data_IF_708033530649
#
_entry.id   IF_708033530649
#
_cell.length_a   1.000
_cell.length_b   1.000
_cell.length_c   1.000
_cell.angle_alpha   90.00
_cell.angle_beta   90.00
_cell.angle_gamma   90.00
#
_symmetry.space_group_name_H-M   'P 1'
#
loop_
_entity.id
_entity.type
_entity.pdbx_description
1 polymer ?
#
# COMPACT_ATOMS: atom_id res chain seq x y z
N UNK A 1 -77.52 37.20 -45.39
CA UNK A 1 -76.96 37.34 -44.23
C UNK A 1 -76.10 36.11 -43.67
N UNK A 2 -74.87 36.74 -42.88
CA UNK A 2 -73.67 35.71 -42.26
C UNK A 2 -72.73 34.84 -43.21
N UNK A 3 -71.44 35.17 -42.83
CA UNK A 3 -70.42 35.69 -42.96
C UNK A 3 -69.23 35.39 -42.85
N UNK A 4 -68.11 35.51 -43.68
CA UNK A 4 -66.62 35.03 -43.52
C UNK A 4 -66.62 33.81 -44.49
N UNK A 5 -65.28 33.67 -45.03
CA UNK A 5 -64.26 32.76 -44.86
C UNK A 5 -63.17 33.55 -46.04
N UNK A 6 -62.14 34.71 -46.19
CA UNK A 6 -61.16 34.62 -47.17
C UNK A 6 -59.95 33.83 -46.32
N UNK A 7 -59.94 32.77 -47.42
CA UNK A 7 -59.16 31.85 -47.53
C UNK A 7 -57.57 32.81 -48.61
N UNK A 8 -56.40 33.01 -47.90
CA UNK A 8 -55.53 32.97 -48.78
C UNK A 8 -54.15 32.85 -48.58
N UNK A 9 -53.63 31.72 -48.91
CA UNK A 9 -51.96 31.66 -49.24
C UNK A 9 -51.65 30.76 -47.89
N UNK A 10 -51.00 29.65 -47.57
CA UNK A 10 -49.92 29.34 -48.01
C UNK A 10 -49.67 28.05 -48.73
N UNK A 11 -48.86 28.06 -49.95
CA UNK A 11 -48.14 26.78 -50.08
C UNK A 11 -46.97 26.12 -49.89
N UNK A 12 -47.05 24.88 -49.50
CA UNK A 12 -45.82 24.07 -49.22
C UNK A 12 -45.14 24.68 -48.15
N UNK A 13 -44.82 23.72 -47.36
CA UNK A 13 -43.72 22.39 -47.66
C UNK A 13 -44.35 21.42 -46.54
N UNK A 14 -44.15 20.38 -47.43
CA UNK A 14 -44.28 19.31 -46.90
C UNK A 14 -42.64 18.56 -46.92
N UNK A 15 -42.56 18.32 -45.12
CA UNK A 15 -41.77 17.48 -44.54
C UNK A 15 -41.55 16.73 -43.79
N UNK A 16 -42.20 15.64 -43.58
CA UNK A 16 -42.35 14.44 -42.18
C UNK A 16 -40.75 14.35 -41.73
N UNK A 17 -40.68 15.07 -40.60
CA UNK A 17 -39.61 14.65 -39.91
C UNK A 17 -40.07 13.70 -38.81
N UNK A 18 -39.95 12.06 -38.78
CA UNK A 18 -39.92 10.88 -38.31
C UNK A 18 -39.49 11.28 -36.89
N UNK A 19 -39.41 10.81 -35.78
CA UNK A 19 -39.33 10.80 -34.07
C UNK A 19 -38.82 9.38 -34.45
N UNK A 20 -37.53 9.63 -34.46
CA UNK A 20 -36.55 8.45 -33.89
C UNK A 20 -36.19 8.50 -32.53
N UNK A 21 -36.83 7.87 -31.64
CA UNK A 21 -36.60 7.92 -30.39
C UNK A 21 -35.66 6.93 -29.80
N UNK A 22 -34.53 7.25 -29.44
CA UNK A 22 -33.06 6.67 -29.95
C UNK A 22 -33.19 6.43 -28.23
N UNK A 23 -33.84 4.70 -28.22
CA UNK A 23 -34.04 4.30 -26.60
C UNK A 23 -31.95 3.58 -26.62
N UNK A 24 -31.66 4.70 -25.83
CA UNK A 24 -30.61 4.02 -25.07
C UNK A 24 -30.47 3.46 -24.26
N UNK A 25 -29.89 1.96 -24.39
CA UNK A 25 -29.92 0.64 -23.44
C UNK A 25 -28.75 1.57 -22.44
N UNK A 26 -29.12 2.17 -21.11
CA UNK A 26 -28.02 2.25 -20.10
C UNK A 26 -27.51 0.82 -19.40
N UNK A 27 -26.59 0.36 -20.32
CA UNK A 27 -26.09 -1.08 -19.73
C UNK A 27 -25.11 -0.44 -18.45
N UNK A 28 -25.23 -1.64 -17.02
CA UNK A 28 -24.95 -0.85 -16.31
C UNK A 28 -23.72 -1.32 -16.30
N UNK A 29 -22.40 -0.50 -16.12
CA UNK A 29 -21.01 -0.95 -16.06
C UNK A 29 -20.59 -1.29 -14.74
N UNK A 30 -20.96 -2.78 -15.08
CA UNK A 30 -19.88 -3.52 -13.66
C UNK A 30 -18.29 -3.12 -13.54
N UNK A 31 -18.07 -1.71 -12.67
CA UNK A 31 -16.76 -1.77 -12.30
C UNK A 31 -16.12 -3.21 -11.69
N UNK A 32 -15.47 -3.78 -12.47
CA UNK A 32 -14.37 -4.93 -11.94
C UNK A 32 -13.89 -4.17 -10.90
N UNK A 33 -13.95 -4.05 -9.80
CA UNK A 33 -13.21 -4.01 -8.80
C UNK A 33 -11.81 -5.11 -9.05
N UNK A 34 -11.25 -3.94 -9.30
CA UNK A 34 -9.54 -4.70 -9.55
C UNK A 34 -9.25 -5.25 -8.02
N UNK A 35 -8.82 -6.65 -8.01
CA UNK A 35 -8.20 -6.93 -6.51
C UNK A 35 -7.25 -5.85 -6.33
N UNK A 36 -7.62 -5.06 -5.02
CA UNK A 36 -6.64 -4.14 -4.44
C UNK A 36 -5.63 -5.52 -4.08
N UNK A 37 -4.45 -5.21 -4.51
CA UNK A 37 -2.99 -5.98 -4.13
C UNK A 37 -2.58 -5.64 -2.56
N UNK A 38 -2.92 -6.27 -1.46
CA UNK A 38 -2.47 -5.82 -0.13
C UNK A 38 -0.95 -5.74 -0.31
N UNK A 39 -0.52 -5.79 0.88
CA UNK A 39 1.02 -6.03 1.45
C UNK A 39 1.10 -6.38 2.85
N UNK A 40 2.06 -7.00 3.60
CA UNK A 40 2.11 -7.58 4.61
C UNK A 40 3.64 -6.81 5.69
N UNK A 41 2.86 -6.62 6.82
CA UNK A 41 3.73 -5.35 7.52
C UNK A 41 3.86 -6.23 8.95
N UNK A 42 5.50 -5.84 9.47
CA UNK A 42 5.38 -5.94 10.77
C UNK A 42 5.10 -4.91 11.72
N UNK A 43 3.84 -4.24 12.33
CA UNK A 43 3.40 -3.33 12.80
C UNK A 43 4.25 -3.37 14.19
N UNK A 44 4.26 -2.14 14.94
CA UNK A 44 4.92 -2.08 16.13
C UNK A 44 3.91 -1.16 16.74
N UNK A 45 3.19 -1.32 17.70
CA UNK A 45 2.23 -0.02 18.23
C UNK A 45 2.37 0.20 20.10
N UNK A 46 2.64 1.36 20.51
CA UNK A 46 2.80 1.37 21.95
C UNK A 46 1.32 0.20 23.09
N UNK A 47 1.80 0.89 24.36
CA UNK A 47 1.25 -0.35 25.43
C UNK A 47 -0.28 0.30 24.91
N UNK A 48 -0.84 1.71 24.52
CA UNK A 48 -1.93 2.73 24.50
C UNK A 48 -2.46 1.77 22.92
N UNK A 49 -2.03 1.21 21.87
CA UNK A 49 -2.54 0.53 20.46
C UNK A 49 -1.83 1.71 19.77
N UNK A 50 -1.37 2.84 20.02
CA UNK A 50 -0.58 3.82 19.12
C UNK A 50 0.07 3.35 18.43
N UNK A 51 0.07 3.84 17.02
CA UNK A 51 1.51 2.78 15.51
C UNK A 51 2.67 4.06 16.08
N UNK A 52 3.67 3.02 15.66
CA UNK A 52 4.97 3.33 16.46
C UNK A 52 5.94 3.36 14.78
N UNK A 53 5.95 1.89 13.94
CA UNK A 53 6.32 2.09 12.97
C UNK A 53 6.57 1.19 12.55
N UNK A 54 6.74 0.23 11.58
CA UNK A 54 6.46 -0.23 10.43
C UNK A 54 7.56 -1.42 9.21
N UNK A 55 8.12 -2.67 9.28
CA UNK A 55 8.45 -3.02 8.15
C UNK A 55 7.78 -3.85 7.25
N UNK A 56 7.82 -3.55 6.18
CA UNK A 56 7.38 -4.63 5.27
C UNK A 56 8.10 -5.49 5.30
N UNK A 57 7.25 -6.80 5.29
CA UNK A 57 7.61 -8.27 4.91
C UNK A 57 6.89 -8.72 3.57
N UNK A 58 7.59 -10.33 2.94
CA UNK A 58 7.12 -10.05 1.53
C UNK A 58 6.80 -11.56 1.52
N UNK A 59 6.15 -12.15 0.37
CA UNK A 59 5.44 -13.52 0.29
C UNK A 59 6.28 -13.91 -0.97
N UNK A 60 7.64 -13.64 -0.86
CA UNK A 60 8.35 -14.07 -2.35
C UNK A 60 9.90 -13.28 -2.37
N UNK A 61 10.33 -14.79 -1.95
CA UNK A 61 11.86 -13.83 -1.66
C UNK A 61 12.60 -12.70 -2.91
N UNK A 62 13.77 -12.42 -2.32
CA UNK A 62 14.24 -11.36 -2.95
C UNK A 62 15.99 -11.47 -2.07
N UNK A 63 16.73 -10.98 -2.61
CA UNK A 63 18.05 -10.81 -2.38
C UNK A 63 18.50 -10.35 -0.97
N UNK A 64 18.93 -11.01 -0.04
CA UNK A 64 19.13 -10.76 1.43
C UNK A 64 18.13 -10.66 2.43
N UNK A 65 17.41 -11.65 1.91
CA UNK A 65 15.98 -11.73 2.27
C UNK A 65 16.20 -13.61 3.32
N UNK A 66 15.24 -13.55 4.43
CA UNK A 66 15.26 -14.78 4.94
C UNK A 66 13.79 -15.65 4.88
N UNK A 67 13.62 -16.61 4.44
CA UNK A 67 12.59 -17.65 4.66
C UNK A 67 12.09 -17.33 6.79
N UNK A 68 11.24 -17.48 7.06
CA UNK A 68 10.84 -16.86 8.14
C UNK A 68 9.16 -17.80 7.73
N UNK A 69 8.82 -18.35 9.24
CA UNK A 69 6.98 -18.39 9.26
C UNK A 69 6.41 -17.82 10.64
N UNK A 70 5.60 -17.14 10.59
CA UNK A 70 4.82 -16.40 11.52
C UNK A 70 3.23 -16.88 11.14
N UNK A 71 2.73 -17.85 12.74
CA UNK A 71 1.64 -17.96 12.75
C UNK A 71 1.34 -19.45 11.77
N UNK A 72 2.26 -20.28 11.16
CA UNK A 72 2.13 -21.01 9.93
C UNK A 72 2.19 -20.49 8.71
N UNK A 73 2.47 -19.48 8.74
CA UNK A 73 2.48 -18.76 6.91
C UNK A 73 3.78 -18.48 6.80
N UNK A 74 4.47 -18.41 5.87
CA UNK A 74 5.50 -18.07 4.98
C UNK A 74 6.16 -16.95 4.56
N UNK A 75 6.79 -16.32 5.16
CA UNK A 75 7.41 -14.85 4.51
C UNK A 75 8.98 -14.65 4.24
N UNK A 76 9.01 -13.35 3.77
CA UNK A 76 10.55 -13.36 2.92
C UNK A 76 10.90 -12.04 3.84
N UNK A 77 11.66 -11.93 5.18
CA UNK A 77 12.46 -11.03 5.49
C UNK A 77 13.65 -10.75 5.52
N UNK A 78 13.90 -9.48 6.09
CA UNK A 78 15.82 -8.77 6.00
C UNK A 78 15.91 -8.98 7.65
N UNK A 79 17.32 -9.54 7.86
CA UNK A 79 17.39 -10.16 9.22
C UNK A 79 17.70 -8.72 10.02
N UNK A 80 17.71 -7.32 9.51
CA UNK A 80 17.26 -6.40 10.39
C UNK A 80 15.91 -6.46 11.06
N UNK A 81 14.87 -6.57 10.23
CA UNK A 81 13.79 -6.62 10.40
C UNK A 81 13.11 -7.58 11.40
N UNK A 82 13.92 -8.68 11.68
CA UNK A 82 13.82 -9.21 12.96
C UNK A 82 14.41 -8.79 13.91
N UNK A 83 15.60 -8.46 13.66
CA UNK A 83 16.78 -7.79 14.64
C UNK A 83 15.56 -6.00 15.45
N UNK A 84 14.71 -5.57 14.65
CA UNK A 84 13.81 -5.18 15.22
C UNK A 84 13.08 -5.35 16.12
N UNK A 85 12.37 -6.42 15.57
CA UNK A 85 11.11 -6.73 15.98
C UNK A 85 11.52 -7.05 17.20
N UNK A 86 12.74 -7.65 17.88
CA UNK A 86 13.12 -8.09 18.82
C UNK A 86 13.10 -6.56 19.94
N UNK A 87 13.89 -5.89 19.40
CA UNK A 87 14.23 -4.77 20.04
C UNK A 87 12.71 -3.24 20.37
N UNK A 88 11.61 -3.57 19.70
CA UNK A 88 10.52 -3.44 19.86
C UNK A 88 10.11 -3.47 21.06
N UNK A 89 10.29 -5.15 20.68
CA UNK A 89 10.00 -6.10 22.40
C UNK A 89 10.13 -5.72 23.35
N UNK A 90 11.61 -5.26 23.78
CA UNK A 90 12.76 -5.19 24.52
C UNK A 90 11.76 -3.89 24.95
N UNK A 91 11.67 -2.68 24.16
CA UNK A 91 10.86 -1.46 24.25
C UNK A 91 9.83 -1.27 24.62
N UNK A 92 8.83 -2.48 25.05
CA UNK A 92 7.90 -2.45 25.51
C UNK A 92 6.66 -2.32 24.83
N UNK A 93 6.81 -2.35 23.49
CA UNK A 93 5.78 -2.12 22.15
C UNK A 93 5.65 -3.74 22.31
N UNK A 94 4.28 -3.27 21.35
CA UNK A 94 3.26 -4.79 20.76
C UNK A 94 3.64 -4.86 18.96
N UNK A 95 4.24 -6.10 18.96
CA UNK A 95 4.55 -6.30 17.43
C UNK A 95 3.87 -7.23 16.97
N UNK A 96 3.27 -6.91 15.85
CA UNK A 96 2.21 -7.93 14.71
C UNK A 96 2.65 -8.03 13.94
N UNK A 97 2.09 -8.88 12.95
CA UNK A 97 1.80 -9.17 11.41
C UNK A 97 1.06 -8.70 10.82
N UNK A 98 0.33 -7.55 10.59
CA UNK A 98 -0.13 -7.37 9.60
C UNK A 98 -1.21 -7.18 8.17
N UNK A 99 -2.36 -7.28 7.58
CA UNK A 99 -2.04 -6.92 6.01
C UNK A 99 -2.93 -5.84 6.13
N UNK A 100 -2.55 -5.41 5.13
CA UNK A 100 -3.17 -4.02 4.91
C UNK A 100 -3.61 -4.14 2.96
N UNK A 101 -5.14 -4.14 2.98
CA UNK A 101 -5.83 -4.47 1.87
C UNK A 101 -6.35 -2.93 1.09
N UNK A 102 -5.75 -1.82 1.41
CA UNK A 102 -6.44 -0.42 1.06
C UNK A 102 -7.70 0.26 1.92
N UNK A 103 -8.36 -0.76 2.82
CA UNK A 103 -9.23 -0.63 3.97
C UNK A 103 -8.84 -0.71 5.74
N UNK A 104 -7.70 -0.76 5.90
CA UNK A 104 -6.93 -0.86 7.12
C UNK A 104 -6.35 -1.87 6.93
N UNK A 105 -6.13 -2.38 8.67
CA UNK A 105 -5.09 -3.01 8.48
C UNK A 105 -6.24 -4.09 9.75
N UNK A 106 -5.24 -5.40 9.41
CA UNK A 106 -5.79 -6.72 9.60
C UNK A 106 -5.03 -7.48 10.40
N UNK A 107 -4.90 -7.68 11.64
CA UNK A 107 -3.75 -8.66 12.45
C UNK A 107 -3.87 -9.95 12.45
N UNK A 108 -3.12 -10.65 11.84
CA UNK A 108 -2.62 -12.56 11.00
C UNK A 108 -2.06 -12.87 12.18
N UNK A 109 -0.44 -12.23 12.71
CA UNK A 109 0.50 -13.02 14.05
C UNK A 109 0.37 -12.00 14.88
N UNK A 110 0.20 -12.39 15.98
CA UNK A 110 0.18 -11.82 17.47
C UNK A 110 2.20 -12.28 17.86
N UNK A 111 2.96 -11.18 18.34
CA UNK A 111 4.20 -11.44 18.98
C UNK A 111 4.74 -12.20 18.45
N UNK A 112 5.77 -11.77 16.80
CA UNK A 112 6.31 -12.48 15.73
C UNK A 112 7.36 -12.62 15.97
N UNK A 113 8.28 -11.95 17.12
CA UNK A 113 10.11 -12.09 17.91
C UNK A 113 9.81 -13.40 18.61
N UNK A 114 8.50 -13.70 19.13
CA UNK A 114 8.62 -15.44 19.97
C UNK A 114 8.96 -16.47 19.07
N UNK A 115 8.42 -16.14 17.57
CA UNK A 115 8.51 -17.61 16.73
C UNK A 115 9.81 -17.59 16.37
N UNK A 116 10.40 -16.24 15.66
CA UNK A 116 11.59 -16.35 15.18
C UNK A 116 12.30 -15.17 15.96
N UNK A 117 13.33 -15.34 15.86
CA UNK A 117 14.62 -14.66 16.65
C UNK A 117 15.76 -14.64 15.49
N UNK A 118 17.20 -13.62 15.74
CA UNK A 118 18.03 -13.48 14.86
C UNK A 118 18.79 -14.65 14.77
N UNK A 119 18.68 -15.66 16.21
CA UNK A 119 19.48 -16.76 16.12
C UNK A 119 18.79 -18.00 15.21
N UNK A 120 17.80 -17.86 14.85
CA UNK A 120 16.83 -19.11 14.23
C UNK A 120 17.13 -18.82 12.85
N UNK A 121 17.97 -17.45 12.40
CA UNK A 121 18.78 -16.95 11.19
C UNK A 121 20.02 -17.35 11.20
N UNK A 122 20.56 -17.95 11.90
CA UNK A 122 22.00 -18.27 12.12
C UNK A 122 23.15 -17.02 12.59
N UNK A 123 22.14 -15.76 12.61
CA UNK A 123 22.69 -14.66 13.37
C UNK A 123 22.96 -14.62 14.75
N UNK A 124 24.42 -14.64 15.51
CA UNK A 124 24.25 -14.89 16.83
C UNK A 124 25.24 -13.14 17.09
N UNK A 125 24.96 -12.33 17.03
CA UNK A 125 24.88 -10.85 17.45
C UNK A 125 23.80 -10.03 17.73
N UNK A 126 24.22 -9.40 18.86
CA UNK A 126 22.99 -8.52 19.26
C UNK A 126 22.28 -7.76 18.22
N UNK A 127 20.84 -7.95 18.11
CA UNK A 127 20.09 -7.24 17.75
C UNK A 127 19.93 -5.56 17.58
N UNK A 128 20.62 -5.02 18.71
CA UNK A 128 20.81 -3.63 18.24
C UNK A 128 21.85 -3.62 17.13
N UNK A 129 23.14 -4.08 17.11
CA UNK A 129 24.46 -3.98 16.17
C UNK A 129 23.69 -4.57 14.91
N UNK A 130 22.94 -5.30 14.44
CA UNK A 130 22.17 -5.58 13.02
C UNK A 130 21.63 -4.26 12.92
N UNK A 131 20.72 -3.50 13.29
CA UNK A 131 19.66 -2.61 13.29
C UNK A 131 20.79 -1.51 12.83
N UNK A 132 22.19 -0.86 12.90
CA UNK A 132 23.03 -0.25 12.63
C UNK A 132 23.99 -0.04 11.49
N UNK A 133 23.99 -2.05 10.95
CA UNK A 133 24.59 -2.26 9.80
C UNK A 133 24.49 -2.05 8.55
N UNK A 134 23.39 -1.16 8.39
CA UNK A 134 23.01 -1.19 6.80
C UNK A 134 22.53 0.09 6.40
N UNK A 135 23.30 1.26 6.85
CA UNK A 135 24.69 1.81 6.01
C UNK A 135 25.25 0.64 5.37
N UNK A 136 25.36 0.52 4.28
CA UNK A 136 26.82 0.38 3.21
C UNK A 136 27.95 0.96 4.17
N UNK A 137 29.21 0.33 3.95
CA UNK A 137 30.40 1.24 4.42
C UNK A 137 30.57 2.24 2.76
N UNK A 138 29.68 3.07 2.66
CA UNK A 138 30.19 4.33 2.58
C UNK A 138 30.42 5.37 3.35
N UNK A 139 31.79 5.48 3.40
CA UNK A 139 32.69 6.17 3.71
C UNK A 139 31.98 7.80 4.37
N UNK A 140 32.70 7.98 5.33
CA UNK A 140 31.81 8.95 6.07
C UNK A 140 32.10 10.25 5.41
N UNK A 141 31.64 10.30 4.16
CA UNK A 141 31.17 11.38 3.65
C UNK A 141 29.63 11.22 3.36
N UNK A 142 28.87 11.90 4.04
CA UNK A 142 27.40 11.63 4.55
C UNK A 142 26.76 12.73 3.09
N UNK A 143 26.25 11.70 2.40
CA UNK A 143 25.35 12.50 1.28
C UNK A 143 24.29 13.77 1.60
N UNK A 144 24.50 14.22 2.18
CA UNK A 144 24.22 15.62 2.84
C UNK A 144 25.29 16.27 2.50
N UNK A 145 26.03 16.08 2.88
CA UNK A 145 27.80 17.20 2.38
C UNK A 145 27.85 17.38 1.01
N UNK A 146 27.82 16.58 -0.04
CA UNK A 146 27.91 16.41 -0.88
C UNK A 146 26.46 17.25 -1.80
N UNK A 147 25.11 16.89 -1.49
CA UNK A 147 23.97 17.97 -1.63
C UNK A 147 24.75 19.53 -1.07
N UNK A 148 25.12 19.43 -0.22
CA UNK A 148 25.60 20.74 0.67
C UNK A 148 27.04 21.91 0.13
N UNK A 149 27.75 21.34 -1.04
CA UNK A 149 28.28 21.36 -1.85
C UNK A 149 27.92 22.05 -2.82
N UNK A 150 27.19 21.47 -3.43
CA UNK A 150 26.44 21.95 -4.89
C UNK A 150 25.60 23.21 -4.74
N UNK A 151 25.42 23.70 -3.51
CA UNK A 151 24.94 25.04 -2.99
C UNK A 151 25.80 25.99 -2.25
N UNK A 152 26.54 25.67 -2.37
CA UNK A 152 27.79 26.67 -1.64
C UNK A 152 29.18 27.24 -3.21
N UNK A 153 28.60 26.72 -4.06
CA UNK A 153 29.13 27.31 -5.28
C UNK A 153 28.75 27.85 -6.22
N UNK A 154 28.12 28.92 -5.56
CA UNK A 154 27.46 30.18 -6.39
C UNK A 154 27.63 31.55 -5.49
#
# INVERSE_FOLDING_TARGET
MDLGATLMGNAMVRTAFAACLTLTTLLPATAQDMPEPGDFYMISRNADGQFRSSHKIFQRAADGMKEVQYCGRTYWVRPHTVAWTQLQSESGNHVRVEYNWGKGWRPICEDPQKQVTLADLGIDIDPSQVTFDQGESQTLESRFGAIGRAFRGN
#
